data_IF_417125923816
#
_entry.id   IF_417125923816
#
_cell.length_a   1.000
_cell.length_b   1.000
_cell.length_c   1.000
_cell.angle_alpha   90.00
_cell.angle_beta   90.00
_cell.angle_gamma   90.00
#
_symmetry.space_group_name_H-M   'P 1'
#
loop_
_entity.id
_entity.type
_entity.pdbx_description
1 polymer ?
#
# COMPACT_ATOMS: atom_id res chain seq x y z
N UNK A 1 -17.83 -8.00 8.43
CA UNK A 1 -16.59 -6.70 8.94
C UNK A 1 -17.21 -5.95 10.58
N UNK A 2 -17.97 -5.00 10.80
CA UNK A 2 -18.46 -4.84 11.67
C UNK A 2 -18.27 -5.27 13.23
N UNK A 3 -18.93 -6.99 13.24
CA UNK A 3 -18.96 -7.71 14.29
C UNK A 3 -17.99 -8.34 14.52
N UNK A 4 -16.99 -8.54 13.58
CA UNK A 4 -15.48 -9.05 13.67
C UNK A 4 -14.30 -8.06 13.96
N UNK A 5 -14.34 -6.71 13.81
CA UNK A 5 -13.75 -5.38 14.14
C UNK A 5 -14.52 -5.19 15.96
N UNK A 6 -15.62 -5.11 16.07
CA UNK A 6 -16.49 -4.76 16.94
C UNK A 6 -16.35 -5.40 18.75
N UNK A 7 -15.28 -6.65 18.34
CA UNK A 7 -14.95 -7.30 19.47
C UNK A 7 -14.18 -6.65 20.50
N UNK A 8 -14.37 -5.81 21.25
CA UNK A 8 -13.65 -5.24 22.18
C UNK A 8 -12.01 -5.79 22.25
N UNK A 9 -12.04 -7.23 22.40
CA UNK A 9 -10.95 -7.93 22.84
C UNK A 9 -9.80 -7.95 21.25
N UNK A 10 -10.32 -7.78 20.63
CA UNK A 10 -10.17 -7.48 18.71
C UNK A 10 -9.43 -6.18 18.84
N UNK A 11 -9.98 -5.61 19.20
CA UNK A 11 -9.79 -3.96 19.10
C UNK A 11 -8.37 -3.66 20.55
N UNK A 12 -8.71 -4.23 21.56
CA UNK A 12 -7.20 -4.10 21.97
C UNK A 12 -6.09 -4.76 22.21
N UNK A 13 -6.46 -6.11 21.27
CA UNK A 13 -5.00 -6.68 20.54
C UNK A 13 -4.50 -5.94 19.35
N UNK A 14 -5.45 -5.32 18.55
CA UNK A 14 -4.74 -5.02 17.17
C UNK A 14 -3.90 -3.34 17.88
N UNK A 15 -5.11 -2.96 18.50
CA UNK A 15 -4.23 -1.47 19.46
C UNK A 15 -3.22 -1.39 19.95
N UNK A 16 -2.73 -2.86 20.43
CA UNK A 16 -1.81 -3.03 21.12
C UNK A 16 -0.29 -3.74 20.53
N UNK A 17 -0.78 -4.06 18.88
CA UNK A 17 0.13 -4.27 18.25
C UNK A 17 0.55 -3.44 17.45
N UNK A 18 -0.45 -2.66 16.84
CA UNK A 18 0.36 -1.41 16.60
C UNK A 18 0.87 -0.30 17.20
N UNK A 19 0.82 -0.24 18.30
CA UNK A 19 1.63 0.43 19.17
C UNK A 19 3.31 -0.70 19.62
N UNK A 20 3.26 -1.44 19.39
CA UNK A 20 4.20 -2.84 19.69
C UNK A 20 4.68 -2.48 20.98
N UNK A 21 4.84 -1.60 21.78
CA UNK A 21 5.89 -0.57 22.76
C UNK A 21 5.02 -0.32 23.75
N UNK A 22 3.95 -0.42 24.02
CA UNK A 22 2.65 0.27 25.14
C UNK A 22 2.96 1.95 25.17
N UNK A 23 3.39 2.54 24.03
CA UNK A 23 3.55 3.96 23.72
C UNK A 23 4.93 4.25 23.75
N UNK A 24 5.89 3.55 23.78
CA UNK A 24 7.29 3.50 23.55
C UNK A 24 7.88 3.86 22.24
N UNK A 25 8.52 4.29 21.63
CA UNK A 25 8.82 4.59 20.21
C UNK A 25 9.57 3.61 20.12
N UNK A 26 9.47 2.59 18.92
CA UNK A 26 10.43 1.28 18.43
C UNK A 26 11.97 2.35 17.93
N UNK A 27 11.53 3.82 17.53
CA UNK A 27 13.01 3.91 16.84
C UNK A 27 13.16 5.61 17.91
N UNK A 28 14.32 5.53 18.39
CA UNK A 28 14.52 7.07 18.87
C UNK A 28 15.46 7.98 17.76
N UNK A 29 14.69 9.16 17.33
CA UNK A 29 15.34 9.54 16.14
C UNK A 29 16.96 10.00 16.63
N UNK A 30 18.34 9.44 16.69
CA UNK A 30 18.73 10.33 16.66
C UNK A 30 20.23 10.27 15.10
N UNK A 31 20.55 11.36 15.90
CA UNK A 31 21.76 11.28 14.38
C UNK A 31 22.90 9.91 13.57
N UNK A 32 21.83 9.72 12.26
CA UNK A 32 22.76 8.69 11.68
C UNK A 32 24.33 8.91 11.32
N UNK A 33 25.09 7.70 11.55
CA UNK A 33 26.81 7.83 11.87
C UNK A 33 26.73 7.78 10.25
N UNK A 34 27.97 8.52 9.85
CA UNK A 34 28.82 8.16 8.71
C UNK A 34 29.19 6.60 8.60
N UNK A 35 28.81 6.08 7.22
CA UNK A 35 28.84 4.65 7.20
C UNK A 35 30.07 4.06 7.46
N UNK A 36 31.35 4.72 7.27
CA UNK A 36 32.80 4.00 7.75
C UNK A 36 32.86 4.20 9.32
N UNK A 37 31.93 4.64 10.26
CA UNK A 37 32.44 4.72 11.56
C UNK A 37 30.94 3.39 12.39
N UNK A 38 30.63 2.56 11.22
CA UNK A 38 29.90 1.93 11.79
C UNK A 38 30.03 0.34 11.17
N UNK A 39 30.71 -0.54 12.32
CA UNK A 39 30.60 -1.89 11.64
C UNK A 39 29.60 -2.39 10.74
N UNK A 40 30.38 -3.55 9.84
CA UNK A 40 29.58 -4.06 9.14
C UNK A 40 28.80 -4.81 9.52
N UNK A 41 28.60 -5.50 10.26
CA UNK A 41 27.95 -6.43 11.15
C UNK A 41 26.63 -5.54 11.99
N UNK A 42 26.94 -4.33 12.34
CA UNK A 42 25.87 -3.73 13.13
C UNK A 42 24.76 -2.22 12.02
N UNK A 43 25.26 -2.68 10.58
CA UNK A 43 24.20 -2.15 9.94
C UNK A 43 22.97 -2.57 9.96
N UNK A 44 21.92 -1.87 10.19
CA UNK A 44 20.30 -2.24 10.56
C UNK A 44 20.14 -1.05 9.34
N UNK A 45 19.65 -1.37 8.28
CA UNK A 45 19.11 -0.82 7.45
C UNK A 45 16.86 -0.86 7.42
N UNK A 46 17.21 -1.31 8.27
CA UNK A 46 15.57 -1.22 8.73
C UNK A 46 15.05 0.17 9.66
N UNK A 47 15.71 1.00 9.79
CA UNK A 47 15.74 2.29 10.71
C UNK A 47 15.46 2.99 10.06
N UNK A 48 14.51 3.43 10.36
CA UNK A 48 13.44 4.98 9.42
C UNK A 48 14.47 6.29 9.21
N UNK A 49 14.88 6.14 9.91
CA UNK A 49 15.92 7.71 10.13
C UNK A 49 17.21 7.39 9.03
N UNK A 50 17.54 6.62 9.09
CA UNK A 50 18.63 6.13 7.97
C UNK A 50 18.26 6.93 6.64
N UNK A 51 16.93 6.86 6.18
CA UNK A 51 16.28 7.13 5.09
C UNK A 51 15.81 8.90 5.66
N UNK A 52 15.06 8.79 6.25
CA UNK A 52 14.90 10.53 6.58
C UNK A 52 15.72 11.40 6.65
N UNK A 53 17.10 10.80 7.19
CA UNK A 53 17.90 11.84 6.92
C UNK A 53 18.93 12.01 5.58
N UNK A 54 18.45 11.01 4.98
CA UNK A 54 19.15 11.02 3.24
C UNK A 54 20.29 10.41 3.27
N UNK A 55 20.57 8.97 4.49
CA UNK A 55 21.87 8.65 4.44
C UNK A 55 21.44 6.96 4.15
N UNK A 56 20.70 6.29 3.20
CA UNK A 56 20.79 5.07 3.08
C UNK A 56 21.55 4.68 1.93
N UNK A 57 21.38 5.89 1.30
CA UNK A 57 22.56 5.28 -0.23
C UNK A 57 23.55 4.30 -0.08
N UNK A 58 24.95 5.82 0.75
CA UNK A 58 26.32 5.45 1.20
C UNK A 58 26.33 3.87 1.84
N UNK A 59 25.00 3.51 3.14
CA UNK A 59 24.93 2.17 3.61
C UNK A 59 24.82 1.02 2.73
N UNK A 60 23.93 1.29 1.73
CA UNK A 60 23.43 0.14 0.87
C UNK A 60 24.44 -0.04 -0.43
N UNK A 61 25.62 1.13 -0.57
CA UNK A 61 26.72 1.12 -1.16
C UNK A 61 27.54 0.48 -0.45
N UNK A 62 27.84 0.23 0.65
CA UNK A 62 29.14 -0.46 1.47
C UNK A 62 28.38 -1.86 1.77
N UNK A 63 27.04 -2.10 1.48
CA UNK A 63 26.00 -3.47 1.61
C UNK A 63 26.64 -4.08 0.36
N UNK A 64 26.27 -3.53 -0.72
CA UNK A 64 26.49 -4.54 -2.28
C UNK A 64 27.89 -4.52 -2.23
N UNK A 65 28.78 -3.54 -1.70
CA UNK A 65 30.59 -3.92 -1.92
C UNK A 65 30.79 -5.58 -1.18
N UNK A 66 30.62 -4.90 0.35
CA UNK A 66 31.17 -5.93 1.57
C UNK A 66 30.65 -7.07 1.79
N UNK A 67 29.19 -6.58 1.90
CA UNK A 67 27.76 -7.89 2.30
C UNK A 67 26.62 -7.51 1.37
N UNK A 68 27.01 -8.24 0.12
CA UNK A 68 25.61 -7.98 -0.46
C UNK A 68 24.67 -9.08 -0.27
N UNK A 69 24.47 -9.34 0.34
CA UNK A 69 23.28 -10.53 1.21
C UNK A 69 24.08 -10.17 2.73
N UNK A 70 23.30 -9.51 3.79
CA UNK A 70 23.42 -9.16 4.74
C UNK A 70 22.43 -9.27 5.77
N UNK A 71 22.89 -10.45 6.87
CA UNK A 71 21.91 -10.79 8.48
C UNK A 71 21.98 -9.99 8.90
N UNK A 72 21.13 -9.31 9.40
CA UNK A 72 20.36 -8.44 10.78
C UNK A 72 20.11 -9.33 11.76
N UNK A 73 20.99 -9.41 12.47
CA UNK A 73 20.41 -10.42 13.78
C UNK A 73 19.02 -10.09 15.15
N UNK A 74 19.53 -8.60 15.37
CA UNK A 74 18.84 -7.75 16.19
C UNK A 74 18.16 -6.69 15.73
N UNK A 75 17.29 -6.46 14.72
CA UNK A 75 16.63 -5.20 14.37
C UNK A 75 14.94 -5.44 15.24
N UNK A 76 14.32 -4.19 15.17
CA UNK A 76 12.69 -3.88 15.97
C UNK A 76 11.92 -5.19 15.45
N UNK A 77 12.27 -5.33 14.28
CA UNK A 77 11.25 -6.51 13.41
C UNK A 77 11.66 -7.60 13.79
N UNK A 78 12.18 -8.36 13.93
CA UNK A 78 13.40 -9.95 13.95
C UNK A 78 14.01 -9.70 13.51
N UNK A 79 14.62 -10.90 13.37
CA UNK A 79 16.03 -11.01 12.03
C UNK A 79 15.14 -11.40 10.39
N UNK A 80 16.12 -10.22 10.18
CA UNK A 80 15.84 -10.56 8.27
C UNK A 80 17.41 -10.58 7.47
N UNK A 81 17.12 -11.04 6.24
CA UNK A 81 18.31 -10.97 5.57
C UNK A 81 17.95 -9.72 4.15
N UNK A 82 19.47 -9.10 4.67
CA UNK A 82 19.22 -7.30 3.08
C UNK A 82 19.85 -8.21 1.73
N UNK A 83 19.11 -8.53 0.99
CA UNK A 83 19.36 -8.84 -0.72
C UNK A 83 19.78 -7.50 -1.09
N UNK A 84 20.90 -6.77 -1.67
CA UNK A 84 21.60 -5.34 -2.20
C UNK A 84 22.06 -5.12 -3.33
N UNK A 85 22.25 -6.16 -4.01
CA UNK A 85 22.58 -6.60 -5.23
C UNK A 85 21.41 -6.89 -6.22
N UNK A 86 21.20 -6.13 -7.71
CA UNK A 86 19.89 -6.18 -8.45
C UNK A 86 19.79 -7.82 -8.69
N UNK A 87 21.02 -8.36 -9.08
CA UNK A 87 21.20 -9.72 -9.87
C UNK A 87 20.68 -11.21 -8.78
N UNK A 88 20.48 -10.62 -7.38
CA UNK A 88 20.41 -11.25 -6.22
C UNK A 88 19.03 -11.13 -5.79
N UNK A 89 18.51 -9.99 -6.23
CA UNK A 89 17.22 -9.50 -6.13
C UNK A 89 16.10 -10.30 -6.64
N UNK A 90 16.90 -10.37 -8.24
CA UNK A 90 15.70 -10.50 -9.10
C UNK A 90 15.89 -12.44 -8.96
N UNK A 91 17.02 -12.74 -8.38
CA UNK A 91 16.73 -14.32 -8.43
C UNK A 91 16.02 -14.74 -7.33
N UNK A 92 16.06 -13.85 -6.32
CA UNK A 92 14.97 -14.25 -4.93
C UNK A 92 13.22 -13.65 -5.40
N UNK A 93 13.18 -12.51 -5.98
CA UNK A 93 12.03 -12.48 -6.59
C UNK A 93 11.17 -13.15 -7.88
N UNK A 94 11.96 -13.83 -8.97
CA UNK A 94 11.40 -14.58 -10.19
C UNK A 94 11.51 -15.68 -9.49
N UNK A 95 11.93 -16.53 -8.47
CA UNK A 95 12.04 -18.40 -7.56
C UNK A 95 10.94 -18.26 -6.21
N UNK A 96 9.66 -18.11 -6.84
CA UNK A 96 8.79 -18.14 -5.78
C UNK A 96 8.57 -19.61 -5.31
N UNK A 97 9.53 -21.02 -5.97
CA UNK A 97 9.36 -22.12 -5.39
C UNK A 97 9.91 -21.91 -4.09
N UNK A 98 11.32 -21.15 -4.12
CA UNK A 98 12.02 -21.41 -3.04
C UNK A 98 11.48 -20.12 -2.23
N UNK A 99 11.43 -19.22 -2.77
CA UNK A 99 11.06 -18.28 -2.06
C UNK A 99 9.47 -17.57 -1.65
N UNK A 100 8.94 -17.56 -0.75
CA UNK A 100 7.65 -16.86 -0.45
C UNK A 100 7.09 -16.17 0.09
N UNK A 101 6.30 -15.71 -0.56
CA UNK A 101 5.61 -14.32 -0.44
C UNK A 101 4.83 -14.26 0.95
N UNK A 102 4.47 -15.30 1.29
CA UNK A 102 3.63 -15.81 2.39
C UNK A 102 3.95 -15.52 4.06
N UNK A 103 4.08 -14.82 4.95
CA UNK A 103 2.45 -14.41 5.03
C UNK A 103 2.26 -12.63 4.89
N UNK A 104 3.74 -12.21 4.63
CA UNK A 104 3.58 -10.77 4.70
C UNK A 104 4.47 -9.57 4.03
N UNK A 105 4.23 -8.63 3.37
CA UNK A 105 5.16 -7.97 2.60
C UNK A 105 5.84 -7.28 2.78
N UNK A 106 6.37 -6.85 4.34
CA UNK A 106 7.22 -6.30 5.11
C UNK A 106 7.77 -6.59 5.95
N UNK A 107 9.38 -6.80 6.39
CA UNK A 107 9.90 -6.82 7.39
C UNK A 107 8.71 -6.94 8.87
N UNK A 108 9.33 -8.03 9.58
CA UNK A 108 7.99 -8.53 10.57
C UNK A 108 7.26 -9.43 10.45
N UNK A 109 6.63 -9.99 11.38
CA UNK A 109 5.65 -10.90 11.78
C UNK A 109 4.38 -10.46 12.11
N UNK A 110 3.61 -10.03 11.22
CA UNK A 110 2.27 -9.41 11.66
C UNK A 110 1.64 -10.19 12.97
N UNK A 111 0.69 -9.73 13.61
CA UNK A 111 -0.39 -10.71 14.72
C UNK A 111 -0.96 -11.48 13.74
N UNK A 112 -1.49 -12.98 14.37
CA UNK A 112 -2.81 -13.76 13.55
C UNK A 112 -4.05 -13.42 13.22
N UNK A 113 -4.23 -12.41 14.67
CA UNK A 113 -5.89 -11.94 14.10
C UNK A 113 -5.26 -10.52 13.72
N UNK A 114 -4.46 -10.56 12.75
CA UNK A 114 -4.13 -9.10 12.00
C UNK A 114 -4.01 -9.82 10.59
N UNK A 115 -4.24 -11.04 10.20
CA UNK A 115 -4.15 -11.49 8.77
C UNK A 115 -4.95 -11.06 7.61
N UNK A 116 -4.60 -9.90 7.20
CA UNK A 116 -4.87 -8.92 6.10
C UNK A 116 -4.08 -9.82 4.82
N UNK A 117 -5.17 -10.64 4.55
CA UNK A 117 -5.09 -11.68 3.38
C UNK A 117 -4.80 -10.91 2.03
N UNK A 118 -3.96 -10.23 1.54
CA UNK A 118 -3.86 -9.68 0.05
C UNK A 118 -2.99 -10.31 -0.96
N UNK A 119 -3.50 -10.58 -2.31
CA UNK A 119 -2.98 -11.68 -3.05
C UNK A 119 -1.09 -11.28 -3.46
N UNK A 120 -0.88 -10.09 -2.80
CA UNK A 120 0.50 -9.75 -3.13
C UNK A 120 1.44 -10.30 -2.05
N UNK A 121 0.82 -10.80 -1.15
CA UNK A 121 1.26 -11.77 0.08
C UNK A 121 1.25 -13.15 0.28
N UNK A 122 0.61 -13.49 -1.22
CA UNK A 122 0.17 -15.09 -1.59
C UNK A 122 1.21 -15.67 -2.54
N UNK A 123 1.48 -17.52 -2.35
CA UNK A 123 1.80 -17.57 -3.17
C UNK A 123 1.21 -18.65 -4.54
N UNK A 124 1.66 -18.98 -5.63
CA UNK A 124 0.91 -19.76 -6.36
C UNK A 124 0.40 -21.12 -5.62
N UNK A 125 -1.09 -21.58 -6.28
CA UNK A 125 -1.73 -20.93 -7.38
C UNK A 125 -2.76 -20.08 -6.75
N UNK A 126 -2.65 -19.70 -5.24
CA UNK A 126 -3.72 -18.49 -5.07
C UNK A 126 -3.48 -17.41 -5.70
N UNK A 127 -2.33 -16.65 -5.66
CA UNK A 127 -1.65 -15.38 -5.95
C UNK A 127 -2.30 -15.40 -7.54
N UNK A 128 -1.69 -16.43 -8.11
CA UNK A 128 -2.17 -15.96 -10.02
C UNK A 128 -3.64 -15.91 -10.58
N UNK A 129 -4.91 -16.86 -9.31
CA UNK A 129 -6.09 -16.56 -9.44
C UNK A 129 -6.63 -15.37 -8.84
N UNK A 130 -6.15 -14.64 -7.99
CA UNK A 130 -6.46 -13.47 -7.43
C UNK A 130 -6.27 -12.24 -8.81
N UNK A 131 -4.87 -12.92 -8.68
CA UNK A 131 -4.46 -11.73 -9.53
C UNK A 131 -4.75 -11.67 -11.07
N UNK A 132 -5.22 -12.50 -11.23
CA UNK A 132 -6.31 -12.60 -12.94
C UNK A 132 -7.14 -12.09 -12.55
N UNK A 133 -8.28 -12.31 -11.37
CA UNK A 133 -9.67 -11.37 -11.62
C UNK A 133 -9.50 -9.86 -11.72
N UNK A 134 -8.40 -8.91 -11.47
CA UNK A 134 -8.64 -7.91 -11.17
C UNK A 134 -7.32 -7.43 -12.87
N UNK A 135 -6.82 -8.43 -13.21
CA UNK A 135 -5.45 -7.67 -14.46
C UNK A 135 -6.19 -7.09 -15.35
N UNK A 136 -7.20 -7.56 -15.88
CA UNK A 136 -8.42 -6.84 -17.20
C UNK A 136 -8.59 -5.73 -17.01
N UNK A 137 -8.85 -5.28 -15.64
CA UNK A 137 -9.20 -3.39 -15.70
C UNK A 137 -7.66 -2.62 -16.35
N UNK A 138 -7.07 -3.10 -16.04
CA UNK A 138 -5.39 -2.14 -16.13
C UNK A 138 -4.55 -3.49 -17.56
N UNK A 139 -5.29 -3.81 -18.87
CA UNK A 139 -4.87 -4.94 -19.14
C UNK A 139 -4.68 -3.37 -20.73
N UNK A 140 -3.81 -3.85 -21.68
CA UNK A 140 -3.28 -2.93 -22.56
C UNK A 140 -4.41 -1.99 -23.26
N UNK A 141 -5.49 -3.22 -23.61
CA UNK A 141 -6.27 -2.49 -24.23
C UNK A 141 -7.34 -1.70 -23.53
N UNK A 142 -7.79 -1.86 -22.29
CA UNK A 142 -8.73 -1.17 -21.62
C UNK A 142 -7.88 0.05 -21.18
N UNK A 143 -6.83 0.23 -21.12
CA UNK A 143 -5.97 1.62 -21.11
C UNK A 143 -6.09 2.25 -22.13
N UNK A 144 -6.03 1.71 -23.51
CA UNK A 144 -6.24 2.67 -24.54
C UNK A 144 -7.40 3.34 -25.01
N UNK A 145 -8.53 2.66 -24.55
CA UNK A 145 -10.22 2.93 -24.03
C UNK A 145 -10.53 3.71 -23.08
N UNK A 146 -9.51 3.80 -21.72
CA UNK A 146 -9.59 5.10 -20.70
C UNK A 146 -8.34 5.78 -21.48
N UNK A 147 -7.75 6.25 -22.33
CA UNK A 147 -6.58 7.58 -22.69
C UNK A 147 -7.13 8.35 -22.84
N UNK A 148 -8.79 8.74 -23.38
CA UNK A 148 -9.40 9.85 -23.33
C UNK A 148 -10.03 10.62 -22.15
N UNK A 149 -10.15 9.49 -21.25
CA UNK A 149 -10.57 9.73 -20.26
C UNK A 149 -9.13 10.64 -19.36
N UNK A 150 -8.48 9.21 -19.26
CA UNK A 150 -7.13 10.36 -19.32
C UNK A 150 -6.32 11.57 -19.43
N UNK A 151 -6.61 11.72 -20.25
CA UNK A 151 -6.27 13.30 -21.56
C UNK A 151 -6.86 14.04 -20.97
N UNK A 152 -8.46 13.65 -20.70
CA UNK A 152 -9.77 14.94 -20.04
C UNK A 152 -9.32 15.41 -18.58
N UNK A 153 -8.77 13.84 -17.47
CA UNK A 153 -8.61 14.45 -16.42
C UNK A 153 -7.36 15.59 -16.07
N UNK A 154 -6.08 14.90 -16.85
CA UNK A 154 -5.04 15.24 -17.11
C UNK A 154 -5.21 17.10 -17.26
N UNK A 155 -5.51 17.46 -18.36
CA UNK A 155 -5.55 18.66 -18.24
C UNK A 155 -6.95 19.63 -17.79
N UNK A 156 -7.79 18.77 -17.15
CA UNK A 156 -8.48 19.75 -16.19
C UNK A 156 -7.80 19.91 -14.50
N UNK A 157 -6.89 19.28 -14.48
CA UNK A 157 -5.91 19.32 -12.99
C UNK A 157 -4.87 20.47 -14.05
N UNK A 158 -4.17 20.56 -15.12
CA UNK A 158 -3.25 21.46 -15.64
C UNK A 158 -3.97 22.53 -15.75
N UNK A 159 -4.90 22.48 -16.17
CA UNK A 159 -6.07 24.30 -16.89
C UNK A 159 -6.55 24.69 -15.45
N UNK A 160 -6.59 24.29 -14.49
CA UNK A 160 -6.90 25.03 -12.85
C UNK A 160 -5.59 25.43 -12.15
N UNK A 161 -4.17 24.93 -12.92
CA UNK A 161 -2.88 25.40 -11.95
C UNK A 161 -3.10 27.26 -12.28
N UNK A 162 -2.39 27.34 -10.80
CA UNK A 162 -2.29 28.99 -10.34
C UNK A 162 -0.93 29.16 -11.63
N UNK A 163 -1.47 30.56 -12.18
CA UNK A 163 -0.18 31.03 -13.10
C UNK A 163 0.46 32.15 -12.59
N UNK A 164 2.17 31.86 -12.58
CA UNK A 164 2.31 33.42 -11.76
C UNK A 164 2.57 33.22 -10.47
N UNK A 165 2.20 32.04 -9.77
CA UNK A 165 2.08 31.85 -8.50
C UNK A 165 2.88 30.51 -7.99
N UNK A 166 3.89 30.79 -6.96
CA UNK A 166 4.06 29.02 -6.64
C UNK A 166 2.89 28.46 -5.94
N UNK A 167 2.90 27.06 -6.20
CA UNK A 167 1.94 26.09 -5.93
C UNK A 167 2.83 24.52 -5.19
N UNK A 168 2.04 24.21 -4.59
CA UNK A 168 2.50 22.95 -4.00
C UNK A 168 1.92 21.87 -5.21
N UNK A 169 3.05 21.12 -5.92
CA UNK A 169 2.57 19.98 -6.93
C UNK A 169 2.33 18.86 -6.98
N UNK A 170 2.51 18.10 -5.60
CA UNK A 170 1.97 16.88 -5.10
C UNK A 170 1.16 17.01 -4.54
N UNK A 171 0.59 18.21 -3.69
CA UNK A 171 -1.11 17.76 -3.34
C UNK A 171 -2.30 18.47 -5.05
N UNK A 172 -1.73 19.32 -5.50
CA UNK A 172 -2.46 19.97 -6.31
C UNK A 172 -2.33 19.41 -8.04
N UNK A 173 -1.26 18.21 -8.32
CA UNK A 173 -1.39 17.46 -9.41
C UNK A 173 -0.98 16.35 -9.10
N UNK A 174 -0.05 15.64 -8.63
CA UNK A 174 0.33 13.95 -8.66
C UNK A 174 -1.22 13.16 -7.35
N UNK A 175 -1.32 14.52 -6.72
CA UNK A 175 -2.58 13.76 -5.61
C UNK A 175 -3.91 13.34 -6.31
N UNK A 176 -4.11 14.94 -6.67
CA UNK A 176 -5.41 14.97 -7.41
C UNK A 176 -5.61 14.39 -8.72
N UNK A 177 -4.42 13.89 -9.47
CA UNK A 177 -5.02 12.98 -10.59
C UNK A 177 -4.75 11.21 -10.01
N UNK A 178 -4.08 10.79 -9.03
CA UNK A 178 -4.38 9.41 -8.73
C UNK A 178 -5.90 9.41 -7.99
N UNK A 179 -6.15 10.60 -7.37
CA UNK A 179 -7.60 10.79 -6.41
C UNK A 179 -8.74 10.04 -7.64
N UNK A 180 -8.75 11.34 -8.53
CA UNK A 180 -9.44 11.10 -9.95
C UNK A 180 -9.53 9.64 -10.51
N UNK A 181 -8.40 9.19 -10.86
CA UNK A 181 -8.29 7.64 -11.90
C UNK A 181 -8.37 6.73 -10.80
N UNK A 182 -8.43 6.37 -9.16
CA UNK A 182 -8.22 5.46 -8.48
C UNK A 182 -10.49 6.01 -8.15
N UNK A 183 -11.13 6.92 -8.20
CA UNK A 183 -12.29 7.05 -8.13
C UNK A 183 -12.52 6.61 -9.19
N UNK A 184 -12.39 6.53 -10.72
CA UNK A 184 -12.84 6.40 -11.76
C UNK A 184 -12.85 4.46 -11.80
N UNK A 185 -11.35 3.72 -11.59
CA UNK A 185 -11.20 2.62 -11.49
C UNK A 185 -11.75 1.27 -10.89
N UNK A 186 -12.44 2.28 -9.47
CA UNK A 186 -13.17 1.62 -8.25
C UNK A 186 -14.50 1.61 -8.88
N UNK A 187 -14.91 2.93 -9.69
CA UNK A 187 -16.15 3.64 -9.71
C UNK A 187 -16.81 4.36 -8.46
N UNK A 188 -15.88 4.63 -8.00
CA UNK A 188 -15.93 4.96 -6.60
C UNK A 188 -16.53 7.06 -6.28
N UNK A 189 -17.64 7.23 -5.45
CA UNK A 189 -17.99 8.28 -5.45
C UNK A 189 -17.24 9.44 -5.64
N UNK A 190 -17.17 10.11 -6.52
CA UNK A 190 -16.47 10.94 -7.28
C UNK A 190 -15.88 12.22 -6.50
N UNK A 191 -16.98 12.44 -5.92
CA UNK A 191 -16.79 13.81 -4.60
C UNK A 191 -16.19 13.27 -3.73
N UNK A 192 -16.00 12.01 -3.29
CA UNK A 192 -15.65 11.49 -2.38
C UNK A 192 -14.08 10.79 -2.15
N UNK A 193 -13.39 11.45 -3.20
CA UNK A 193 -11.95 10.27 -4.44
C UNK A 193 -10.97 10.71 -3.09
N UNK A 194 -11.31 11.92 -2.34
CA UNK A 194 -9.99 12.11 -1.33
C UNK A 194 -9.78 11.25 -0.45
N UNK A 195 -10.76 10.21 -0.40
CA UNK A 195 -11.14 9.50 1.04
C UNK A 195 -10.01 8.02 0.28
N UNK A 196 -10.32 8.19 -0.72
CA UNK A 196 -9.06 6.76 -1.15
C UNK A 196 -7.57 7.10 -0.70
N UNK A 197 -7.41 8.57 -1.22
CA UNK A 197 -5.66 9.37 -0.75
C UNK A 197 -5.87 9.35 1.14
N UNK A 198 -6.81 9.54 1.97
CA UNK A 198 -6.71 9.50 3.02
C UNK A 198 -6.49 7.64 3.55
N UNK A 199 -7.68 7.20 2.98
CA UNK A 199 -7.01 5.61 3.61
C UNK A 199 -5.74 4.69 3.03
N UNK A 200 -5.20 5.14 1.71
CA UNK A 200 -3.94 5.04 1.27
C UNK A 200 -3.35 5.09 2.31
N UNK A 201 -2.86 6.44 2.78
CA UNK A 201 -1.83 7.65 3.37
C UNK A 201 -2.01 6.49 5.33
N UNK A 202 -3.22 6.74 5.65
CA UNK A 202 -3.79 5.79 6.62
C UNK A 202 -2.35 3.87 6.81
N UNK A 203 -3.05 3.65 5.78
CA UNK A 203 -2.90 2.33 5.73
C UNK A 203 -1.12 2.18 5.21
N UNK A 204 -0.78 3.30 5.10
CA UNK A 204 0.81 2.81 4.53
C UNK A 204 1.99 3.87 5.47
N UNK A 205 1.43 4.65 7.00
CA UNK A 205 1.33 5.10 8.16
C UNK A 205 1.66 4.24 9.30
N UNK A 206 2.22 3.17 8.97
CA UNK A 206 2.32 1.78 9.98
C UNK A 206 3.63 2.48 11.44
N UNK A 207 3.69 3.55 11.08
CA UNK A 207 4.58 4.10 12.64
C UNK A 207 4.48 5.66 12.32
N UNK A 208 4.57 6.20 13.86
CA UNK A 208 5.14 7.92 13.76
C UNK A 208 6.24 8.33 13.19
N UNK A 209 7.09 7.48 12.97
CA UNK A 209 8.63 7.78 12.60
C UNK A 209 8.74 8.35 11.47
N UNK A 210 7.55 8.17 10.35
CA UNK A 210 7.00 8.27 8.78
C UNK A 210 6.30 9.65 9.10
N UNK A 211 5.99 10.07 10.27
CA UNK A 211 4.91 11.26 9.90
C UNK A 211 3.59 11.02 10.09
N UNK A 212 3.21 9.77 10.30
CA UNK A 212 1.92 9.50 10.22
C UNK A 212 0.51 9.59 11.21
N UNK A 213 -0.42 8.96 11.62
CA UNK A 213 -0.82 9.96 12.60
C UNK A 213 0.04 9.37 14.06
N UNK A 214 -0.35 10.71 14.53
CA UNK A 214 0.03 10.08 16.54
C UNK A 214 -0.59 9.16 17.18
N UNK A 215 -1.86 9.08 16.60
CA UNK A 215 -3.10 8.23 17.17
C UNK A 215 -3.52 7.17 16.49
N UNK A 216 -3.27 6.18 17.35
CA UNK A 216 -4.01 4.91 16.86
C UNK A 216 -4.93 4.35 16.74
N UNK A 217 -5.94 5.44 17.44
CA UNK A 217 -7.58 5.27 17.90
C UNK A 217 -7.85 6.24 15.96
N UNK A 218 -6.90 7.03 15.64
CA UNK A 218 -7.23 7.66 13.90
C UNK A 218 -7.17 6.25 12.91
N UNK A 219 -5.78 5.64 13.05
CA UNK A 219 -5.69 4.77 12.02
C UNK A 219 -6.48 3.70 11.91
N UNK A 220 -7.16 2.99 13.62
CA UNK A 220 -8.50 2.31 13.70
C UNK A 220 -9.62 2.89 12.95
N UNK A 221 -9.93 4.00 13.39
CA UNK A 221 -11.02 4.66 12.65
C UNK A 221 -11.06 4.88 11.66
N UNK A 222 -10.30 5.40 10.62
CA UNK A 222 -10.08 5.17 9.10
C UNK A 222 -10.18 4.56 8.64
N UNK A 223 -9.34 3.12 9.24
CA UNK A 223 -9.67 1.62 8.49
C UNK A 223 -11.17 1.25 8.68
N UNK A 224 -11.82 1.11 9.60
CA UNK A 224 -13.55 0.94 9.81
C UNK A 224 -14.04 2.09 9.04
N UNK A 225 -13.52 2.95 8.76
CA UNK A 225 -14.37 3.92 7.80
C UNK A 225 -14.02 3.48 6.17
N UNK A 226 -13.09 3.32 6.37
CA UNK A 226 -12.58 2.68 4.63
C UNK A 226 -13.21 0.94 4.48
N UNK A 227 -13.37 0.37 5.45
CA UNK A 227 -14.16 -1.39 5.39
C UNK A 227 -15.63 -0.97 5.35
N UNK A 228 -16.25 -0.15 5.79
CA UNK A 228 -17.39 0.74 5.59
C UNK A 228 -17.91 0.82 4.20
N UNK A 229 -16.81 1.94 3.72
CA UNK A 229 -17.14 2.51 2.78
C UNK A 229 -17.60 1.65 1.54
N UNK A 230 -15.84 0.96 1.74
CA UNK A 230 -15.74 0.16 0.25
C UNK A 230 -16.96 -1.42 0.42
N UNK A 231 -17.76 -1.72 1.53
CA UNK A 231 -18.45 -2.21 1.80
C UNK A 231 -19.81 -1.98 1.37
N UNK A 232 -20.47 -0.69 1.41
CA UNK A 232 -21.56 -0.15 0.72
C UNK A 232 -21.12 0.11 -0.33
N UNK A 233 -20.02 0.20 -1.20
CA UNK A 233 -20.06 0.20 -2.47
C UNK A 233 -20.15 -0.97 -3.29
N UNK A 234 -19.24 -2.50 -2.53
CA UNK A 234 -19.70 -3.34 -3.05
C UNK A 234 -21.19 -3.72 -3.35
N UNK A 235 -21.76 -3.17 -1.89
CA UNK A 235 -23.57 -3.86 -2.43
C UNK A 235 -23.98 -3.14 -3.02
N UNK A 236 -23.73 -2.03 -3.23
CA UNK A 236 -24.41 -0.99 -4.37
C UNK A 236 -24.69 -1.26 -5.56
N UNK A 237 -23.03 -1.84 -6.00
CA UNK A 237 -23.23 -2.11 -6.73
C UNK A 237 -23.75 -3.85 -7.05
N UNK A 238 -23.69 -4.73 -6.83
CA UNK A 238 -24.67 -6.04 -6.30
C UNK A 238 -26.21 -5.79 -6.84
N UNK A 239 -26.24 -4.62 -5.76
CA UNK A 239 -27.82 -4.31 -5.70
C UNK A 239 -27.94 -3.83 -7.32
N UNK A 240 -27.54 -2.88 -7.97
CA UNK A 240 -27.45 -2.11 -9.44
C UNK A 240 -27.72 -3.21 -10.30
N UNK A 241 -26.62 -4.21 -9.99
CA UNK A 241 -26.55 -5.45 -11.18
C UNK A 241 -27.72 -6.46 -11.28
N UNK A 242 -28.17 -6.90 -9.85
CA UNK A 242 -29.30 -7.52 -9.48
C UNK A 242 -30.73 -6.69 -9.83
N UNK A 243 -30.65 -5.31 -10.06
CA UNK A 243 -31.71 -4.44 -10.55
C UNK A 243 -31.68 -4.29 -11.92
N UNK A 244 -31.03 -5.23 -12.86
CA UNK A 244 -31.01 -5.14 -14.52
C UNK A 244 -29.82 -3.87 -14.99
N UNK A 245 -29.51 -3.48 -14.20
CA UNK A 245 -27.72 -2.21 -14.64
C UNK A 245 -26.99 -3.42 -15.17
N UNK A 246 -26.96 -2.86 -16.34
CA UNK A 246 -25.15 -3.41 -17.17
C UNK A 246 -24.20 -3.46 -16.33
N UNK A 247 -23.19 -4.63 -15.80
CA UNK A 247 -22.40 -4.13 -14.76
C UNK A 247 -21.07 -3.14 -15.79
N UNK A 248 -20.67 -2.72 -15.26
CA UNK A 248 -19.57 -1.72 -15.26
C UNK A 248 -18.23 -1.92 -15.14
N UNK A 249 -17.35 -1.59 -15.85
CA UNK A 249 -15.87 -1.98 -16.40
C UNK A 249 -14.72 -1.55 -15.17
N UNK A 250 -14.85 -1.90 -13.78
CA UNK A 250 -14.23 -1.24 -13.15
C UNK A 250 -14.08 -2.44 -11.80
N UNK A 251 -12.42 -2.13 -11.12
CA UNK A 251 -12.40 -2.94 -10.46
C UNK A 251 -13.19 -3.85 -9.43
N UNK A 252 -14.17 -3.25 -8.86
CA UNK A 252 -15.29 -3.41 -7.75
C UNK A 252 -15.99 -4.56 -8.84
N UNK A 253 -17.00 -4.32 -9.80
CA UNK A 253 -17.46 -4.92 -10.70
C UNK A 253 -16.57 -6.15 -11.06
N UNK A 254 -15.55 -6.12 -11.51
CA UNK A 254 -14.62 -7.54 -11.70
C UNK A 254 -14.27 -8.49 -10.75
N UNK A 255 -14.47 -8.13 -9.66
CA UNK A 255 -14.18 -9.09 -8.58
C UNK A 255 -15.37 -9.32 -7.82
N UNK A 256 -16.75 -8.76 -8.40
CA UNK A 256 -17.63 -9.14 -7.96
C UNK A 256 -18.32 -10.39 -9.24
N UNK A 257 -17.78 -10.11 -10.46
CA UNK A 257 -18.00 -11.33 -11.48
C UNK A 257 -17.24 -12.85 -11.49
N UNK A 258 -15.99 -12.77 -10.80
CA UNK A 258 -14.75 -13.76 -10.88
C UNK A 258 -15.19 -14.84 -9.71
N UNK A 259 -15.19 -15.71 -10.20
CA UNK A 259 -15.22 -17.00 -9.27
C UNK A 259 -14.48 -17.31 -8.27
N UNK A 260 -13.22 -16.90 -8.48
CA UNK A 260 -12.20 -16.88 -7.38
C UNK A 260 -12.85 -15.87 -6.13
N UNK A 261 -13.47 -14.71 -7.07
CA UNK A 261 -13.29 -13.61 -5.75
C UNK A 261 -15.20 -12.89 -6.02
N UNK A 262 -15.73 -13.85 -6.45
CA UNK A 262 -17.50 -13.23 -5.98
C UNK A 262 -17.44 -12.92 -4.80
N UNK A 263 -17.04 -14.40 -3.65
CA UNK A 263 -17.75 -14.69 -2.31
C UNK A 263 -16.55 -13.54 -1.31
N UNK A 264 -15.44 -12.71 -1.63
CA UNK A 264 -14.55 -12.16 -1.04
C UNK A 264 -15.68 -11.59 0.45
N UNK A 265 -16.82 -10.92 -0.12
CA UNK A 265 -17.27 -9.66 1.29
C UNK A 265 -17.43 -10.63 2.33
N UNK A 266 -17.59 -12.22 1.98
CA UNK A 266 -18.16 -13.20 3.59
C UNK A 266 -16.87 -13.28 3.99
N UNK A 267 -15.62 -12.90 3.36
CA UNK A 267 -13.93 -13.01 3.86
C UNK A 267 -13.55 -11.79 3.92
N UNK A 268 -13.94 -11.13 4.96
CA UNK A 268 -13.73 -9.63 5.08
C UNK A 268 -12.40 -9.43 5.16
N UNK A 269 -11.28 -10.08 5.87
CA UNK A 269 -10.01 -9.51 6.01
C UNK A 269 -9.24 -9.68 4.47
N UNK A 270 -9.80 -10.50 3.42
CA UNK A 270 -9.34 -10.84 2.25
C UNK A 270 -9.83 -9.66 1.26
N UNK A 271 -10.99 -9.36 1.89
CA UNK A 271 -11.60 -8.58 0.85
C UNK A 271 -11.21 -6.84 0.99
N UNK A 272 -11.08 -6.51 2.28
CA UNK A 272 -10.45 -5.62 3.03
C UNK A 272 -8.98 -5.39 2.72
N UNK A 273 -7.81 -6.44 2.31
CA UNK A 273 -6.54 -6.57 2.19
C UNK A 273 -6.21 -6.27 1.01
N UNK A 274 -7.35 -6.69 -0.21
CA UNK A 274 -7.19 -6.97 -1.65
C UNK A 274 -7.83 -5.64 -1.87
N UNK A 275 -8.41 -5.12 -1.20
CA UNK A 275 -8.95 -3.63 -1.93
C UNK A 275 -7.89 -2.50 -1.44
N UNK A 276 -7.58 -2.52 0.06
CA UNK A 276 -6.40 -1.78 0.42
C UNK A 276 -4.91 -1.48 -0.71
N UNK A 277 -4.67 -2.98 -1.07
CA UNK A 277 -3.74 -3.43 -2.12
C UNK A 277 -3.81 -2.24 -3.41
N UNK A 278 -4.83 -2.37 -4.13
CA UNK A 278 -5.23 -2.00 -5.01
C UNK A 278 -5.55 -0.34 -4.97
N UNK A 279 -6.06 0.26 -3.81
CA UNK A 279 -6.16 2.13 -3.25
C UNK A 279 -4.61 2.01 -3.44
N UNK A 280 -3.93 1.56 -2.65
CA UNK A 280 -2.14 1.54 -2.30
C UNK A 280 -1.08 1.68 -3.25
N UNK A 281 -1.43 0.59 -4.17
CA UNK A 281 -0.51 0.82 -5.56
C UNK A 281 -0.76 1.42 -6.51
N UNK A 282 -2.17 1.45 -6.79
CA UNK A 282 -2.50 2.92 -7.79
C UNK A 282 -2.12 4.16 -7.18
N UNK A 283 -2.40 4.68 -6.38
CA UNK A 283 -1.74 6.02 -5.54
C UNK A 283 -0.82 6.44 -5.25
N UNK A 284 0.22 5.70 -4.64
CA UNK A 284 1.26 6.08 -3.96
C UNK A 284 2.14 5.36 -4.85
N UNK A 285 2.62 4.71 -5.72
CA UNK A 285 3.45 4.51 -6.64
C UNK A 285 3.63 5.72 -7.72
N UNK A 286 1.83 5.79 -8.16
CA UNK A 286 2.33 6.69 -9.43
C UNK A 286 2.26 8.26 -9.31
N UNK A 287 1.48 8.91 -7.49
CA UNK A 287 2.09 10.17 -6.98
C UNK A 287 3.30 10.13 -7.14
N UNK A 288 4.16 9.48 -6.46
CA UNK A 288 5.35 9.79 -6.05
C UNK A 288 6.29 9.56 -7.51
N UNK A 289 6.09 8.98 -8.60
CA UNK A 289 6.93 8.48 -9.60
C UNK A 289 6.03 10.20 -10.79
N UNK A 290 5.28 10.31 -10.32
CA UNK A 290 5.01 12.07 -11.27
C UNK A 290 5.53 13.19 -10.57
N UNK A 291 5.50 13.04 -9.00
CA UNK A 291 6.24 13.73 -8.19
C UNK A 291 7.71 14.45 -8.63
N UNK A 292 8.59 12.86 -8.79
CA UNK A 292 10.36 12.91 -8.98
C UNK A 292 10.33 13.22 -10.18
N UNK A 293 9.62 12.81 -10.71
CA UNK A 293 9.75 12.86 -12.48
C UNK A 293 9.91 14.61 -12.62
N UNK A 294 9.18 15.35 -11.82
CA UNK A 294 9.13 16.92 -12.06
C UNK A 294 10.67 17.27 -11.39
N UNK A 295 10.99 16.53 -10.29
CA UNK A 295 11.98 16.82 -9.75
C UNK A 295 13.37 16.77 -10.39
N UNK A 296 13.48 15.45 -11.04
CA UNK A 296 14.56 15.09 -11.84
C UNK A 296 14.82 16.19 -12.80
#
# INVERSE_FOLDING_TARGET
IERQIQGAHLYDKARRWLTRTNGEKIFVEKPIPPVEDVELADIDVSNPFLYRQGRWQSYFERLRNEAPVHYQPNSPFGPFWSVTRHADIVAVDKNHEVFSAEPFIIIGTPPRFLDIAMFIAMDPPRHDRQRAAVQGVVAPKNLREMEGLIRSRVREVLDDLPVREPFDWVQTVSVELTARMLATLLDFPYEQRRKLVYWSDLATSMEQANGGPSDNDEVFNGMRDMARGLSALWHDKAARTAAGEEPGFDLITMLQSDESTKDRIDRPMEFLGNLVLLIVGGNDTTRNSMSGGVLA
#
